data_IF_781510407490
#
_entry.id   IF_781510407490
#
_cell.length_a   1.000
_cell.length_b   1.000
_cell.length_c   1.000
_cell.angle_alpha   90.00
_cell.angle_beta   90.00
_cell.angle_gamma   90.00
#
_symmetry.space_group_name_H-M   'P 1'
#
loop_
_entity.id
_entity.type
_entity.pdbx_description
1 polymer ?
#
# COMPACT_ATOMS: atom_id res chain seq x y z
N UNK A 1 7.27 12.80 16.92
CA UNK A 1 5.91 12.59 17.03
C UNK A 1 5.60 13.81 18.00
N UNK A 2 5.76 13.98 18.85
CA UNK A 2 5.03 14.88 19.80
C UNK A 2 4.86 16.57 19.53
N UNK A 3 5.45 16.94 18.67
CA UNK A 3 5.76 18.23 18.42
C UNK A 3 4.36 18.85 17.01
N UNK A 4 4.48 17.70 15.94
CA UNK A 4 4.07 17.68 14.81
C UNK A 4 2.87 16.72 14.25
N UNK A 5 2.94 16.01 14.99
CA UNK A 5 1.88 14.47 15.24
C UNK A 5 1.89 13.68 13.80
N UNK A 6 2.71 14.45 13.37
CA UNK A 6 3.18 13.02 11.97
C UNK A 6 4.58 12.69 11.87
N UNK A 7 5.48 11.80 11.49
CA UNK A 7 6.50 11.13 11.27
C UNK A 7 6.79 10.60 10.32
N UNK A 8 7.77 10.31 9.44
CA UNK A 8 8.37 9.50 8.37
C UNK A 8 9.60 8.23 9.32
N UNK A 9 8.94 6.99 8.70
CA UNK A 9 9.30 6.42 9.28
C UNK A 9 10.09 5.34 7.83
N UNK A 10 11.80 5.69 7.66
CA UNK A 10 12.30 5.34 6.85
C UNK A 10 12.79 3.85 6.98
N UNK A 11 12.03 2.72 5.88
CA UNK A 11 12.21 1.78 5.83
C UNK A 11 13.64 1.35 5.91
N UNK A 12 14.57 1.67 5.32
CA UNK A 12 16.11 0.98 6.25
C UNK A 12 17.29 1.52 7.23
N UNK A 13 15.86 2.54 7.76
CA UNK A 13 16.86 2.51 9.27
C UNK A 13 15.74 1.64 10.44
N UNK A 14 14.55 1.18 9.81
CA UNK A 14 13.83 0.74 11.03
C UNK A 14 13.55 -1.21 10.59
N UNK A 15 14.15 -0.85 9.56
CA UNK A 15 13.86 -2.91 9.25
C UNK A 15 15.33 -3.09 9.28
N UNK A 16 16.02 -2.94 10.03
CA UNK A 16 17.79 -3.84 10.64
C UNK A 16 17.74 -4.98 9.73
N UNK A 17 16.97 -5.86 9.60
CA UNK A 17 17.13 -6.85 9.67
C UNK A 17 16.84 -7.20 7.41
N UNK A 18 16.22 -6.35 6.82
CA UNK A 18 16.20 -6.22 5.37
C UNK A 18 17.26 -5.78 5.00
N UNK A 19 18.02 -5.42 5.52
CA UNK A 19 19.82 -4.95 5.13
C UNK A 19 20.31 -6.16 4.37
N UNK A 20 20.08 -7.39 4.88
CA UNK A 20 20.61 -8.96 4.87
C UNK A 20 19.96 -9.72 3.73
N UNK A 21 18.39 -8.81 3.22
CA UNK A 21 17.97 -9.37 1.79
C UNK A 21 17.95 -8.33 0.78
N UNK A 22 18.33 -7.44 0.95
CA UNK A 22 18.66 -6.30 0.45
C UNK A 22 19.39 -6.46 -1.21
N UNK A 23 20.74 -6.65 -0.57
CA UNK A 23 21.38 -7.27 -2.26
C UNK A 23 21.04 -8.74 -3.05
N UNK A 24 20.16 -9.29 -2.44
CA UNK A 24 19.93 -10.60 -3.19
C UNK A 24 18.53 -10.54 -3.92
N UNK A 25 17.57 -9.45 -3.37
CA UNK A 25 16.34 -8.90 -3.88
C UNK A 25 16.93 -8.03 -4.83
N UNK A 26 17.83 -7.26 -5.49
CA UNK A 26 18.71 -6.23 -6.13
C UNK A 26 19.06 -7.49 -7.34
N UNK A 27 19.65 -8.70 -7.00
CA UNK A 27 20.31 -9.67 -7.74
C UNK A 27 18.90 -10.15 -8.46
N UNK A 28 18.26 -10.45 -7.68
CA UNK A 28 16.89 -11.29 -8.39
C UNK A 28 15.85 -10.71 -9.24
N UNK A 29 15.80 -9.15 -9.76
CA UNK A 29 15.14 -8.47 -9.92
C UNK A 29 13.42 -8.54 -10.20
N UNK A 30 13.08 -9.63 -9.13
CA UNK A 30 12.02 -9.80 -9.44
C UNK A 30 10.82 -9.29 -8.02
N UNK A 31 9.40 -9.45 -8.03
CA UNK A 31 8.59 -9.37 -7.33
C UNK A 31 8.87 -10.14 -5.97
N UNK A 32 8.80 -10.29 -4.67
CA UNK A 32 8.91 -11.37 -4.27
C UNK A 32 7.90 -10.94 -2.63
N UNK A 33 7.89 -12.08 -1.93
CA UNK A 33 6.84 -12.13 -0.08
C UNK A 33 7.60 -10.64 0.28
N UNK A 34 8.76 -10.33 0.49
CA UNK A 34 9.58 -9.31 0.75
C UNK A 34 8.94 -7.78 0.37
N UNK A 35 8.02 -7.89 -0.55
CA UNK A 35 7.38 -6.39 -0.95
C UNK A 35 6.06 -6.23 -0.33
N UNK A 36 4.95 -7.65 0.46
CA UNK A 36 4.47 -7.15 1.13
C UNK A 36 4.59 -7.04 2.26
N UNK A 37 6.28 -8.18 3.15
CA UNK A 37 6.40 -8.02 4.61
C UNK A 37 6.73 -7.11 5.01
N UNK A 38 7.22 -5.87 4.47
CA UNK A 38 7.11 -4.39 5.00
C UNK A 38 6.10 -3.72 5.69
N UNK A 39 5.37 -3.70 5.19
CA UNK A 39 3.83 -3.19 6.01
C UNK A 39 3.12 -3.83 6.82
N UNK A 40 3.29 -5.13 6.65
CA UNK A 40 2.85 -6.21 7.74
C UNK A 40 3.94 -6.23 9.30
N UNK A 41 5.20 -5.82 9.37
CA UNK A 41 6.32 -6.00 9.93
C UNK A 41 6.47 -4.04 10.24
N UNK A 42 5.56 -3.30 10.62
CA UNK A 42 5.53 -2.16 10.85
C UNK A 42 5.95 -2.26 12.05
N UNK A 43 6.94 -1.69 12.64
CA UNK A 43 7.00 -1.89 14.30
C UNK A 43 5.92 -0.81 15.06
N UNK A 44 5.78 0.36 14.46
CA UNK A 44 4.14 1.28 14.97
C UNK A 44 3.04 0.66 15.62
N UNK A 45 2.78 -1.08 14.82
CA UNK A 45 1.68 -1.71 15.54
C UNK A 45 0.52 -0.58 14.68
N UNK A 46 0.28 -0.21 14.02
CA UNK A 46 -0.75 0.53 13.75
C UNK A 46 -2.01 -0.29 13.68
N UNK A 47 -3.20 0.76 14.21
CA UNK A 47 -4.30 0.04 14.31
C UNK A 47 -5.27 0.52 12.96
N UNK A 48 -4.56 1.25 12.37
CA UNK A 48 -5.21 2.18 10.96
C UNK A 48 -4.19 2.28 10.10
N UNK A 49 -4.50 1.22 9.06
CA UNK A 49 -3.61 1.76 7.84
C UNK A 49 -4.11 1.87 6.34
N UNK A 50 -3.10 2.38 5.08
CA UNK A 50 -4.15 2.72 3.92
C UNK A 50 -2.49 1.61 3.67
N UNK A 51 -2.77 0.69 2.97
CA UNK A 51 -2.17 -0.86 2.09
C UNK A 51 -1.90 -0.37 0.71
N UNK A 52 -1.12 -0.23 -0.03
CA UNK A 52 -1.08 -0.15 -1.40
C UNK A 52 -0.63 -1.69 -1.58
N UNK A 53 -1.08 -2.72 -3.11
CA UNK A 53 -0.32 -3.74 -3.05
C UNK A 53 -0.18 -3.94 -4.67
N UNK A 54 0.20 -4.59 -5.65
CA UNK A 54 1.27 -4.33 -6.41
C UNK A 54 0.44 -5.05 -7.63
N UNK A 55 -0.55 -6.32 -7.73
CA UNK A 55 -1.30 -7.08 -7.79
C UNK A 55 -2.82 -6.75 -7.18
N UNK A 56 -3.72 -7.16 -8.18
CA UNK A 56 -5.15 -7.20 -7.84
C UNK A 56 -5.63 -8.24 -7.04
N UNK A 57 -4.72 -9.31 -7.70
CA UNK A 57 -5.20 -10.40 -6.33
C UNK A 57 -4.61 -10.44 -5.25
N UNK A 58 -3.80 -9.34 -4.61
CA UNK A 58 -3.66 -9.23 -3.64
C UNK A 58 -4.50 -8.62 -2.52
N UNK A 59 -5.22 -8.06 -3.35
CA UNK A 59 -6.08 -6.94 -1.97
C UNK A 59 -7.20 -7.55 -0.98
N UNK A 60 -7.62 -8.75 -1.08
CA UNK A 60 -8.60 -9.51 -0.65
C UNK A 60 -7.94 -10.38 0.17
N UNK A 61 -6.42 -11.16 -0.07
CA UNK A 61 -5.41 -12.06 1.09
C UNK A 61 -5.19 -10.92 1.98
N UNK A 62 -4.67 -9.07 1.49
CA UNK A 62 -3.71 -8.76 2.23
C UNK A 62 -4.62 -8.52 3.27
N UNK A 63 -6.06 -8.14 3.47
CA UNK A 63 -7.03 -7.82 4.53
C UNK A 63 -7.36 -8.86 4.96
N UNK A 64 -7.32 -10.15 4.76
CA UNK A 64 -7.52 -10.95 5.56
C UNK A 64 -6.28 -11.61 6.88
N UNK A 65 -5.07 -11.38 6.14
CA UNK A 65 -3.96 -11.25 7.07
C UNK A 65 -4.22 -9.99 7.76
N UNK A 66 -4.06 -8.82 7.40
CA UNK A 66 -4.00 -7.35 8.39
C UNK A 66 -5.61 -7.94 9.32
N UNK A 67 -6.42 -8.33 8.88
CA UNK A 67 -7.39 -8.49 10.40
C UNK A 67 -6.80 -9.66 10.99
N UNK A 68 -6.63 -11.18 10.54
CA UNK A 68 -5.70 -11.71 11.77
C UNK A 68 -4.77 -11.53 12.50
N UNK A 69 -3.96 -10.32 11.88
CA UNK A 69 -2.66 -9.52 13.05
C UNK A 69 -4.10 -8.14 13.53
N UNK A 70 -4.96 -8.54 13.93
CA UNK A 70 -5.32 -7.28 14.98
C UNK A 70 -5.75 -6.07 14.69
N UNK A 71 -5.82 -5.30 12.99
CA UNK A 71 -5.74 -4.26 12.63
C UNK A 71 -6.94 -3.77 12.80
N UNK A 72 -7.60 -2.74 13.06
CA UNK A 72 -9.14 -2.36 13.47
C UNK A 72 -9.30 -1.84 12.26
N UNK A 73 -8.96 -1.22 11.62
CA UNK A 73 -9.57 -0.29 9.92
C UNK A 73 -8.55 -0.38 9.16
N UNK A 74 -8.70 -0.75 8.10
CA UNK A 74 -7.36 -1.29 6.86
C UNK A 74 -8.15 -0.87 5.65
N UNK A 75 -7.87 0.15 4.40
CA UNK A 75 -7.77 0.23 3.36
C UNK A 75 -7.16 -0.29 2.89
N UNK A 76 -6.58 -1.74 2.50
CA UNK A 76 -5.97 -2.23 0.91
C UNK A 76 -6.55 -1.84 -0.51
N UNK A 77 -5.85 -1.38 -0.65
CA UNK A 77 -6.22 -0.79 -2.41
C UNK A 77 -5.28 -1.05 -3.51
N UNK A 78 -5.62 -1.57 -4.84
CA UNK A 78 -4.65 -1.16 -5.76
C UNK A 78 -5.50 -0.71 -7.25
N UNK A 79 -5.06 0.41 -7.71
CA UNK A 79 -5.02 1.34 -8.35
C UNK A 79 -5.10 0.65 -10.43
N UNK A 80 -6.14 0.09 -10.31
CA UNK A 80 -6.56 -0.35 -11.52
C UNK A 80 -5.90 -0.03 -13.00
N UNK A 81 -4.77 1.02 -12.74
CA UNK A 81 -3.33 1.58 -13.84
C UNK A 81 -2.19 0.56 -13.65
N UNK A 82 -2.48 -0.12 -12.37
CA UNK A 82 -1.05 -0.84 -11.87
C UNK A 82 -0.61 -0.13 -10.54
N UNK A 83 -0.89 1.27 -10.25
CA UNK A 83 -0.49 1.67 -8.84
C UNK A 83 -0.90 1.15 -8.24
N UNK A 84 0.12 1.13 -7.41
CA UNK A 84 -0.30 0.30 -5.62
C UNK A 84 -0.41 1.62 -4.40
N UNK A 85 -1.65 2.45 -5.06
CA UNK A 85 -2.28 3.72 -4.46
C UNK A 85 -3.59 3.81 -5.09
N UNK A 86 -4.12 5.27 -4.00
CA UNK A 86 -5.38 5.47 -4.95
C UNK A 86 -5.32 5.56 -6.05
N UNK A 87 -5.61 5.52 -7.09
CA UNK A 87 -4.96 6.35 -8.65
C UNK A 87 -6.21 7.64 -8.97
N UNK A 88 -5.69 8.47 -9.11
CA UNK A 88 -6.74 9.81 -10.14
C UNK A 88 -6.76 9.40 -11.72
N UNK A 89 -5.62 8.65 -12.01
CA UNK A 89 -5.87 8.04 -13.35
C UNK A 89 -6.90 7.26 -13.97
N UNK A 90 -7.28 6.02 -13.16
CA UNK A 90 -8.16 5.21 -13.33
C UNK A 90 -8.95 4.76 -12.01
N UNK A 91 -9.91 4.14 -12.13
CA UNK A 91 -10.44 3.66 -10.60
C UNK A 91 -9.45 2.46 -9.63
N UNK A 92 -9.96 2.85 -8.66
CA UNK A 92 -9.08 1.97 -7.60
C UNK A 92 -9.84 0.65 -6.88
N UNK A 93 -9.47 -0.34 -6.60
CA UNK A 93 -10.07 -1.77 -6.38
C UNK A 93 -9.65 -1.22 -4.83
N UNK A 94 -10.76 -1.51 -3.88
CA UNK A 94 -10.43 -1.59 -2.47
C UNK A 94 -11.12 -2.63 -1.68
N UNK A 95 -10.50 -3.42 -0.95
CA UNK A 95 -10.86 -4.11 0.21
C UNK A 95 -10.95 -3.13 1.73
N UNK A 96 -11.97 -3.16 2.26
CA UNK A 96 -11.96 -1.99 3.30
C UNK A 96 -12.11 -3.16 4.66
N UNK A 97 -11.66 -2.94 5.57
CA UNK A 97 -11.44 -3.34 6.77
C UNK A 97 -12.12 -2.41 7.96
N UNK A 98 -13.35 -2.58 8.85
CA UNK A 98 -14.18 -1.68 9.62
C UNK A 98 -14.41 -2.83 10.71
N UNK A 99 -13.06 -3.18 11.87
CA UNK A 99 -13.69 -4.35 13.06
C UNK A 99 -13.60 -5.51 12.40
N UNK A 100 -14.80 -6.06 12.29
CA UNK A 100 -15.28 -7.65 12.14
C UNK A 100 -15.30 -7.38 10.35
N UNK A 101 -15.99 -6.90 9.43
CA UNK A 101 -16.58 -6.31 8.90
C UNK A 101 -15.44 -6.08 7.24
N UNK A 102 -15.72 -6.97 6.60
CA UNK A 102 -14.68 -6.54 5.05
C UNK A 102 -15.73 -6.21 4.20
N UNK A 103 -15.44 -5.13 3.59
CA UNK A 103 -16.06 -4.96 2.11
C UNK A 103 -15.36 -4.61 1.02
N UNK A 104 -15.52 -5.38 0.12
CA UNK A 104 -15.03 -4.60 -1.56
C UNK A 104 -15.54 -3.88 -2.33
N UNK A 105 -15.01 -2.96 -2.92
CA UNK A 105 -15.57 -2.07 -3.16
C UNK A 105 -14.15 -1.61 -4.53
N UNK A 106 -15.14 -0.34 -5.38
CA UNK A 106 -14.15 0.27 -6.34
C UNK A 106 -14.34 1.82 -6.17
N UNK A 107 -13.30 2.73 -6.10
CA UNK A 107 -13.03 3.90 -6.02
C UNK A 107 -13.09 4.56 -7.14
N UNK A 108 -14.02 5.32 -7.86
CA UNK A 108 -13.87 5.94 -9.00
C UNK A 108 -13.58 7.78 -8.51
N UNK A 109 -12.90 8.06 -9.47
CA UNK A 109 -12.56 9.38 -9.19
C UNK A 109 -13.36 10.38 -9.70
N UNK A 110 -14.32 10.09 -10.84
CA UNK A 110 -15.24 10.70 -11.83
C UNK A 110 -16.49 10.79 -10.93
N UNK A 111 -16.75 9.62 -10.13
CA UNK A 111 -17.49 9.72 -9.16
C UNK A 111 -17.87 10.28 -7.76
N UNK A 112 -16.53 11.43 -7.47
CA UNK A 112 -15.79 11.52 -6.73
C UNK A 112 -15.92 13.12 -6.95
N UNK A 113 -16.52 13.86 -8.20
CA UNK A 113 -16.00 14.83 -8.77
C UNK A 113 -14.72 15.34 -8.92
N UNK A 114 -13.54 14.28 -9.28
CA UNK A 114 -12.76 14.82 -9.57
C UNK A 114 -12.57 14.47 -11.35
N UNK A 115 -11.31 15.40 -11.71
CA UNK A 115 -11.24 15.05 -13.54
C UNK A 115 -9.99 13.64 -13.75
N UNK A 116 -10.30 12.93 -14.16
CA UNK A 116 -9.00 11.81 -14.24
C UNK A 116 -7.66 12.43 -15.07
N UNK A 117 -6.83 12.20 -14.11
CA UNK A 117 -5.58 12.31 -14.63
C UNK A 117 -5.11 11.65 -15.91
N UNK A 118 -4.39 12.12 -16.64
CA UNK A 118 -3.22 10.54 -17.30
C UNK A 118 -2.15 10.58 -16.73
N UNK A 119 -2.04 8.87 -16.61
CA UNK A 119 -0.95 8.48 -15.85
C UNK A 119 0.13 8.85 -16.27
N UNK A 120 0.64 9.51 -17.17
CA UNK A 120 2.01 10.11 -17.48
C UNK A 120 2.27 11.26 -16.47
N UNK A 121 1.25 12.15 -16.66
CA UNK A 121 1.08 13.04 -15.43
C UNK A 121 1.55 12.81 -14.30
N UNK A 122 1.35 11.63 -13.60
CA UNK A 122 1.37 11.52 -12.04
C UNK A 122 2.72 9.95 -11.90
N UNK A 123 3.52 9.36 -12.98
CA UNK A 123 4.67 8.58 -12.85
C UNK A 123 5.89 9.72 -13.14
N UNK A 124 6.51 9.56 -11.79
CA UNK A 124 7.44 9.86 -11.78
C UNK A 124 8.65 9.93 -13.19
N UNK A 125 8.75 11.07 -13.91
CA UNK A 125 9.69 10.92 -14.53
C UNK A 125 11.41 11.23 -13.97
N UNK A 126 12.49 10.26 -14.08
CA UNK A 126 13.76 10.54 -13.83
C UNK A 126 14.00 11.77 -14.44
N UNK A 127 14.13 12.82 -14.26
CA UNK A 127 14.95 13.84 -14.80
C UNK A 127 16.21 13.60 -14.38
N UNK A 128 16.77 13.36 -16.29
CA UNK A 128 18.24 13.15 -16.02
C UNK A 128 18.83 14.65 -16.12
#
# INVERSE_FOLDING_TARGET
MDEVGAAFLFAQTHHGSMKYAGPVRAQLGVRSVFNILGPLANPAMTNYIVLGVYEKELVRPMADVMKNLGVKRALIVYGDDGLDEISISSTTSVCEINGDEIKEYTIDPEELGLTLAKKEDIVWRNSR
#
